data_IF_735378745002
#
_entry.id   IF_735378745002
#
_cell.length_a   1.000
_cell.length_b   1.000
_cell.length_c   1.000
_cell.angle_alpha   90.00
_cell.angle_beta   90.00
_cell.angle_gamma   90.00
#
_symmetry.space_group_name_H-M   'P 1'
#
loop_
_entity.id
_entity.type
_entity.pdbx_description
1 polymer ?
#
# COMPACT_ATOMS: atom_id res chain seq x y z
N UNK A 1 -16.82 51.74 -3.62
CA UNK A 1 -15.65 50.99 -2.33
C UNK A 1 -16.47 49.48 -2.20
N UNK A 2 -16.18 48.90 -3.90
CA UNK A 2 -16.69 47.39 -3.74
C UNK A 2 -16.20 46.06 -4.10
N UNK A 3 -14.68 46.40 -4.33
CA UNK A 3 -13.30 45.77 -5.25
C UNK A 3 -12.70 45.02 -4.57
N UNK A 4 -13.03 45.02 -2.90
CA UNK A 4 -11.59 44.57 -1.75
C UNK A 4 -11.86 43.26 -1.09
N UNK A 5 -13.27 42.89 -1.37
CA UNK A 5 -14.21 42.02 -0.48
C UNK A 5 -14.25 40.51 -0.93
N UNK A 6 -13.59 40.51 -2.37
CA UNK A 6 -13.77 39.46 -3.54
C UNK A 6 -12.37 39.02 -3.25
N UNK A 7 -11.33 39.88 -3.21
CA UNK A 7 -10.33 38.96 -2.86
C UNK A 7 -9.96 38.23 -1.78
N UNK A 8 -10.52 38.90 -0.53
CA UNK A 8 -10.70 38.06 0.47
C UNK A 8 -11.21 37.02 1.00
N UNK A 9 -12.12 36.66 -0.22
CA UNK A 9 -13.11 35.88 -0.05
C UNK A 9 -12.16 34.70 -0.82
N UNK A 10 -11.73 34.95 -2.03
CA UNK A 10 -10.94 34.48 -2.77
C UNK A 10 -9.54 33.56 -2.12
N UNK A 11 -8.83 34.38 -1.37
CA UNK A 11 -7.68 33.92 -0.20
C UNK A 11 -8.32 32.53 0.33
N UNK A 12 -9.25 33.21 1.04
CA UNK A 12 -9.62 31.89 2.17
C UNK A 12 -9.80 30.72 1.50
N UNK A 13 -10.58 31.00 0.52
CA UNK A 13 -11.01 29.61 -0.06
C UNK A 13 -10.15 28.80 -1.12
N UNK A 14 -9.03 29.74 -1.06
CA UNK A 14 -7.62 29.19 -1.60
C UNK A 14 -6.52 28.04 -0.15
N UNK A 15 -7.05 29.03 1.23
CA UNK A 15 -6.49 28.12 2.01
C UNK A 15 -7.10 27.38 2.43
N UNK A 16 -8.07 27.07 2.54
CA UNK A 16 -8.99 25.92 3.03
C UNK A 16 -9.21 24.44 2.10
N UNK A 17 -8.62 25.36 0.73
CA UNK A 17 -8.86 24.29 -0.23
C UNK A 17 -6.99 23.65 -0.13
N UNK A 18 -6.00 24.45 0.40
CA UNK A 18 -4.63 24.09 0.71
C UNK A 18 -4.98 23.31 1.85
N UNK A 19 -5.09 23.55 2.71
CA UNK A 19 -5.61 22.94 3.98
C UNK A 19 -6.29 21.42 3.93
N UNK A 20 -7.20 21.04 2.83
CA UNK A 20 -7.58 20.09 2.23
C UNK A 20 -6.74 19.18 1.46
N UNK A 21 -6.04 19.39 0.88
CA UNK A 21 -5.16 19.19 -0.06
C UNK A 21 -4.10 18.06 1.19
N UNK A 22 -3.46 19.15 1.80
CA UNK A 22 -2.54 18.32 3.09
C UNK A 22 -2.88 17.64 3.53
N UNK A 23 -4.42 17.37 3.87
CA UNK A 23 -5.01 16.30 5.02
C UNK A 23 -5.20 15.21 4.44
N UNK A 24 -5.49 15.17 2.58
CA UNK A 24 -5.43 13.97 1.62
C UNK A 24 -4.44 13.79 1.94
N UNK A 25 -3.44 14.61 1.87
CA UNK A 25 -1.98 13.76 1.12
C UNK A 25 -1.38 13.08 2.51
N UNK A 26 -1.43 13.64 3.69
CA UNK A 26 -1.38 12.71 5.10
C UNK A 26 -2.38 11.45 4.95
N UNK A 27 -3.42 11.23 5.00
CA UNK A 27 -4.47 10.06 4.89
C UNK A 27 -3.67 9.28 3.77
N UNK A 28 -3.41 9.64 2.55
CA UNK A 28 -3.09 8.64 1.59
C UNK A 28 -1.63 8.21 2.28
N UNK A 29 -0.69 8.89 2.18
CA UNK A 29 0.83 8.03 3.61
C UNK A 29 0.08 7.37 3.88
N UNK A 30 -0.85 7.39 5.04
CA UNK A 30 -1.33 6.78 6.02
C UNK A 30 -1.43 5.46 5.08
N UNK A 31 -2.64 5.41 4.75
CA UNK A 31 -3.45 4.31 3.99
C UNK A 31 -2.10 3.65 2.97
N UNK A 32 -1.27 4.18 2.62
CA UNK A 32 -0.48 3.31 1.71
C UNK A 32 0.35 2.57 2.38
N UNK A 33 0.94 3.10 3.78
CA UNK A 33 1.60 2.43 5.37
C UNK A 33 0.67 0.94 5.85
N UNK A 34 -0.43 1.52 5.80
CA UNK A 34 -1.23 0.49 6.24
C UNK A 34 -1.07 -0.66 5.44
N UNK A 35 -1.24 -0.49 3.71
CA UNK A 35 -1.51 -1.62 3.17
C UNK A 35 -0.27 -2.14 2.75
N UNK A 36 0.86 -1.82 3.26
CA UNK A 36 2.40 -2.10 3.08
C UNK A 36 2.75 -3.06 4.25
N UNK A 37 2.16 -2.93 5.38
CA UNK A 37 2.10 -3.55 6.58
C UNK A 37 1.14 -4.91 6.54
N UNK A 38 -0.05 -4.68 6.09
CA UNK A 38 -1.24 -5.94 6.04
C UNK A 38 -0.62 -6.66 4.49
N UNK A 39 -0.05 -6.33 3.98
CA UNK A 39 0.42 -7.10 2.33
C UNK A 39 1.54 -7.47 3.42
N UNK A 40 2.70 -7.45 3.78
CA UNK A 40 3.81 -8.20 4.56
C UNK A 40 3.02 -9.07 5.22
N UNK A 41 2.04 -8.63 6.54
CA UNK A 41 1.34 -9.72 7.14
C UNK A 41 0.98 -10.82 6.60
N UNK A 42 -0.22 -10.76 5.19
CA UNK A 42 -0.75 -11.33 4.50
C UNK A 42 0.22 -12.30 3.74
N UNK A 43 1.28 -11.92 3.13
CA UNK A 43 1.96 -13.07 2.31
C UNK A 43 2.98 -13.48 3.63
N UNK A 44 3.52 -13.22 4.67
CA UNK A 44 4.07 -13.97 5.62
C UNK A 44 3.24 -15.27 5.99
N UNK A 45 2.13 -14.66 6.16
CA UNK A 45 1.16 -15.91 6.88
C UNK A 45 0.69 -16.82 5.76
N UNK A 46 0.19 -16.36 4.48
CA UNK A 46 -0.05 -17.36 3.74
C UNK A 46 0.61 -18.18 2.53
N UNK A 47 1.97 -17.67 2.48
CA UNK A 47 2.94 -18.34 1.65
C UNK A 47 3.34 -19.95 1.55
N UNK A 48 2.73 -20.49 3.13
CA UNK A 48 2.84 -22.16 2.74
C UNK A 48 1.50 -22.70 2.01
N UNK A 49 0.74 -22.13 2.09
CA UNK A 49 -0.68 -22.97 1.70
C UNK A 49 -0.91 -22.32 0.52
N UNK A 50 -0.56 -21.78 -0.10
CA UNK A 50 -0.80 -20.40 -1.40
C UNK A 50 -1.68 -19.23 -1.06
N UNK A 51 -1.34 -18.25 -2.17
CA UNK A 51 -2.29 -17.09 -1.44
C UNK A 51 -2.36 -16.73 -3.45
N UNK A 52 -3.18 -14.89 -2.98
CA UNK A 52 -3.56 -14.64 -4.49
C UNK A 52 -2.27 -14.17 -5.18
N UNK A 53 -1.06 -13.45 -4.46
CA UNK A 53 0.13 -13.12 -5.38
C UNK A 53 0.83 -14.44 -5.91
N UNK A 54 0.80 -15.88 -5.31
CA UNK A 54 1.77 -16.92 -5.76
C UNK A 54 0.77 -17.74 -6.47
N UNK A 55 -0.49 -18.01 -6.05
CA UNK A 55 -1.29 -19.19 -6.74
C UNK A 55 -1.66 -20.17 -5.31
N UNK A 56 -2.42 -21.25 -5.79
CA UNK A 56 -2.99 -21.76 -4.74
C UNK A 56 -2.43 -23.30 -4.73
N UNK A 57 -1.52 -23.41 -6.17
CA UNK A 57 -1.02 -24.42 -6.67
C UNK A 57 -0.57 -25.69 -5.46
N UNK A 58 0.01 -25.28 -4.28
CA UNK A 58 0.59 -25.96 -3.45
C UNK A 58 -0.39 -26.40 -2.32
N UNK A 59 -1.49 -25.71 -2.31
CA UNK A 59 -2.94 -25.70 -1.28
C UNK A 59 -3.34 -27.20 -0.51
N UNK A 60 -2.93 -28.34 -1.81
CA UNK A 60 -3.17 -29.75 -1.16
C UNK A 60 -2.08 -30.14 -0.57
N UNK A 61 0.04 -29.83 -1.07
CA UNK A 61 0.37 -30.50 -0.54
C UNK A 61 0.85 -30.11 0.58
N UNK A 62 0.46 -29.01 0.90
CA UNK A 62 0.22 -28.83 2.77
C UNK A 62 -0.29 -29.45 3.41
N UNK A 63 -1.42 -30.10 3.23
CA UNK A 63 -2.37 -30.83 3.92
C UNK A 63 -1.82 -31.82 4.38
N UNK A 64 -0.98 -32.54 3.26
CA UNK A 64 -0.32 -33.91 3.37
C UNK A 64 0.73 -34.27 4.99
N UNK A 65 0.55 -34.64 5.71
CA UNK A 65 1.30 -34.72 6.68
C UNK A 65 2.93 -35.11 6.47
N UNK A 66 3.38 -33.87 6.69
CA UNK A 66 4.97 -33.95 6.35
C UNK A 66 5.94 -32.95 5.19
N UNK A 67 4.96 -32.21 5.10
CA UNK A 67 5.30 -31.42 3.85
C UNK A 67 5.36 -29.65 4.65
N UNK A 68 5.26 -29.45 6.16
CA UNK A 68 5.48 -28.34 6.61
C UNK A 68 6.63 -27.13 6.73
N UNK A 69 7.54 -28.13 5.19
CA UNK A 69 8.81 -26.61 5.36
C UNK A 69 8.55 -26.06 3.68
N UNK A 70 7.50 -25.97 3.12
CA UNK A 70 8.02 -24.80 2.11
C UNK A 70 8.42 -23.68 2.84
N UNK A 71 9.30 -23.02 2.54
CA UNK A 71 10.43 -22.44 3.26
C UNK A 71 9.83 -21.15 3.30
N UNK A 72 9.68 -20.65 4.48
CA UNK A 72 9.35 -19.15 4.60
C UNK A 72 10.72 -18.08 4.09
N UNK A 73 10.22 -17.94 2.67
CA UNK A 73 11.37 -17.15 2.22
C UNK A 73 11.15 -15.35 2.12
N UNK A 74 12.05 -15.08 1.92
CA UNK A 74 11.99 -13.33 2.15
C UNK A 74 10.89 -12.92 1.16
N UNK A 75 10.32 -12.07 1.08
CA UNK A 75 8.81 -11.80 0.61
C UNK A 75 9.73 -11.18 -0.53
N UNK A 76 9.59 -11.42 -1.51
CA UNK A 76 10.10 -10.38 -3.17
C UNK A 76 9.31 -9.29 -2.97
N UNK A 77 10.02 -8.02 -3.49
CA UNK A 77 9.56 -6.76 -3.54
C UNK A 77 8.11 -6.66 -4.56
N UNK A 78 8.51 -7.16 -5.19
CA UNK A 78 7.91 -7.65 -6.59
C UNK A 78 6.27 -7.92 -6.54
N UNK A 79 6.22 -8.88 -5.40
CA UNK A 79 5.32 -9.68 -5.01
C UNK A 79 4.04 -8.64 -4.14
N UNK A 80 4.58 -7.57 -4.42
CA UNK A 80 3.67 -6.38 -3.09
C UNK A 80 2.95 -5.80 -3.90
N UNK A 81 2.12 -6.55 -4.73
CA UNK A 81 1.20 -6.43 -5.73
C UNK A 81 -0.04 -4.81 -5.61
N UNK A 82 0.17 -4.77 -3.91
CA UNK A 82 -0.92 -3.78 -3.60
C UNK A 82 -0.17 -3.10 -3.14
N UNK A 83 1.25 -2.49 -2.85
CA UNK A 83 1.73 -1.42 -2.54
C UNK A 83 2.54 -0.95 -4.22
N UNK A 84 2.65 -2.01 -4.89
CA UNK A 84 2.65 -1.20 -5.68
C UNK A 84 1.71 -0.80 -7.10
N UNK A 85 0.83 -0.97 -6.70
CA UNK A 85 -0.82 -0.38 -7.53
C UNK A 85 -0.55 1.44 -7.26
N UNK A 86 -0.12 1.49 -6.40
CA UNK A 86 0.07 3.08 -5.98
C UNK A 86 1.48 3.70 -6.70
N UNK A 87 1.52 4.87 -7.55
CA UNK A 87 2.81 5.30 -7.93
C UNK A 87 3.29 6.17 -6.77
N UNK A 88 2.68 6.56 -5.41
CA UNK A 88 2.57 7.69 -4.83
C UNK A 88 3.32 6.33 -3.79
N UNK A 89 2.88 5.41 -3.16
CA UNK A 89 3.43 4.60 -2.18
C UNK A 89 5.17 4.45 -1.96
N UNK A 90 5.96 4.34 -0.94
CA UNK A 90 6.96 3.76 -0.73
C UNK A 90 7.29 2.92 -0.83
N UNK A 91 8.49 3.21 -2.28
CA UNK A 91 8.82 1.97 -3.34
C UNK A 91 10.60 1.52 -2.61
N UNK A 92 10.50 1.92 -0.87
CA UNK A 92 12.07 1.43 -0.74
C UNK A 92 13.02 0.20 -1.28
N UNK A 93 12.46 -0.57 -1.59
CA UNK A 93 13.06 -1.90 -2.39
C UNK A 93 12.94 -1.97 -4.00
N UNK A 94 12.24 -1.32 -4.60
CA UNK A 94 12.18 -1.77 -5.81
C UNK A 94 12.90 -0.77 -7.40
N UNK A 95 13.76 -0.45 -7.04
CA UNK A 95 15.21 0.08 -7.44
C UNK A 95 16.38 -1.40 -7.58
N UNK A 96 15.72 -2.34 -8.31
CA UNK A 96 16.59 -3.00 -9.27
C UNK A 96 15.90 -3.88 -10.46
N UNK A 97 16.87 -3.50 -11.45
CA UNK A 97 16.55 -3.63 -12.69
C UNK A 97 15.16 -3.41 -13.73
#
# INVERSE_FOLDING_TARGET
MESSKGASSASGQLETLSLRQAQLEDDLRRIEKQIFDLETHYIERTQSYGNVVVGWDGFLSCRLPGNQTIRRGRINPKDRIFSISSTTAPKDDIEEE
#
